data_IF_889758228579
#
_entry.id   IF_889758228579
#
_cell.length_a   1.000
_cell.length_b   1.000
_cell.length_c   1.000
_cell.angle_alpha   90.00
_cell.angle_beta   90.00
_cell.angle_gamma   90.00
#
_symmetry.space_group_name_H-M   'P 1'
#
loop_
_entity.id
_entity.type
_entity.pdbx_description
1 polymer ?
#
# COMPACT_ATOMS: atom_id res chain seq x y z
N UNK A 1 -54.60 38.93 -21.61
CA UNK A 1 -53.60 38.57 -20.91
C UNK A 1 -52.36 39.69 -21.41
N UNK A 2 -52.19 40.21 -20.69
CA UNK A 2 -51.08 41.19 -20.84
C UNK A 2 -49.51 40.23 -21.14
N UNK A 3 -48.44 40.43 -22.05
CA UNK A 3 -47.44 39.70 -21.96
C UNK A 3 -46.53 39.67 -20.56
N UNK A 4 -46.32 41.22 -19.93
CA UNK A 4 -45.84 40.64 -18.64
C UNK A 4 -46.18 39.60 -17.96
N UNK A 5 -47.72 39.17 -18.04
CA UNK A 5 -47.80 38.40 -16.78
C UNK A 5 -47.78 36.76 -17.34
N UNK A 6 -47.11 36.63 -18.68
CA UNK A 6 -47.00 35.28 -19.21
C UNK A 6 -45.51 35.34 -19.07
N UNK A 7 -44.57 36.51 -18.98
CA UNK A 7 -43.21 36.64 -18.58
C UNK A 7 -43.11 36.09 -16.93
N UNK A 8 -43.69 36.85 -16.41
CA UNK A 8 -43.83 36.42 -14.60
C UNK A 8 -44.29 35.10 -14.81
N UNK A 9 -45.34 34.06 -15.10
CA UNK A 9 -45.44 33.12 -15.31
C UNK A 9 -44.53 32.10 -15.39
N UNK A 10 -43.89 32.10 -16.81
CA UNK A 10 -42.49 31.54 -16.76
C UNK A 10 -41.43 31.70 -16.03
N UNK A 11 -41.16 32.67 -15.50
CA UNK A 11 -40.08 32.82 -14.59
C UNK A 11 -40.37 31.96 -13.15
N UNK A 12 -41.94 32.14 -12.57
CA UNK A 12 -42.09 30.94 -11.64
C UNK A 12 -42.21 29.68 -12.15
N UNK A 13 -42.73 29.05 -12.98
CA UNK A 13 -42.48 27.79 -13.62
C UNK A 13 -41.26 27.61 -13.34
N UNK A 14 -39.94 28.22 -14.14
CA UNK A 14 -38.70 27.90 -13.78
C UNK A 14 -37.77 27.62 -12.57
N UNK A 15 -38.20 28.77 -11.33
CA UNK A 15 -37.71 28.37 -10.46
C UNK A 15 -38.50 27.45 -9.38
N UNK A 16 -39.55 26.98 -9.38
CA UNK A 16 -40.52 25.60 -9.26
C UNK A 16 -39.59 24.70 -9.68
N UNK A 17 -39.53 24.68 -10.91
CA UNK A 17 -38.74 23.24 -11.43
C UNK A 17 -37.43 23.44 -11.11
N UNK A 18 -36.68 24.28 -10.63
CA UNK A 18 -35.28 24.09 -10.06
C UNK A 18 -35.29 23.77 -8.62
N UNK A 19 -36.10 24.04 -7.78
CA UNK A 19 -36.18 24.40 -6.51
C UNK A 19 -36.90 22.64 -6.11
N UNK A 20 -37.70 21.91 -7.44
CA UNK A 20 -38.20 20.81 -6.83
C UNK A 20 -37.15 19.78 -7.20
N UNK A 21 -36.27 19.85 -8.50
CA UNK A 21 -34.95 19.49 -8.92
C UNK A 21 -33.93 18.96 -7.60
N UNK A 22 -33.95 20.17 -6.81
CA UNK A 22 -32.90 20.33 -5.93
C UNK A 22 -33.33 19.25 -4.64
N UNK A 23 -34.75 19.41 -4.27
CA UNK A 23 -35.64 19.23 -3.24
C UNK A 23 -35.27 17.00 -3.02
N UNK A 24 -35.35 16.54 -4.45
CA UNK A 24 -35.41 15.44 -5.15
C UNK A 24 -34.18 15.34 -4.79
N UNK A 25 -32.81 15.63 -5.69
CA UNK A 25 -31.78 15.84 -5.05
C UNK A 25 -31.19 15.25 -3.37
N UNK A 26 -31.85 15.95 -3.02
CA UNK A 26 -31.55 16.54 -1.23
C UNK A 26 -32.27 14.63 -1.07
N UNK A 27 -33.23 14.74 -1.10
CA UNK A 27 -33.71 13.53 -0.94
C UNK A 27 -33.53 12.26 -0.88
N UNK A 28 -32.71 11.89 -2.37
CA UNK A 28 -31.80 10.87 -2.84
C UNK A 28 -30.46 10.41 -1.80
N UNK A 29 -29.90 11.53 -1.67
CA UNK A 29 -28.74 11.89 -0.51
C UNK A 29 -29.52 11.26 0.59
N UNK A 30 -30.43 11.62 1.04
CA UNK A 30 -30.69 11.39 2.54
C UNK A 30 -31.13 9.83 2.73
N UNK A 31 -31.87 9.19 1.57
CA UNK A 31 -32.02 8.09 1.47
C UNK A 31 -31.76 7.05 0.87
N UNK A 32 -30.00 7.58 0.50
CA UNK A 32 -29.18 6.52 0.42
C UNK A 32 -28.42 5.48 1.65
N UNK A 33 -28.17 4.39 1.33
CA UNK A 33 -28.10 3.53 2.37
C UNK A 33 -26.33 3.74 2.64
N UNK A 34 -26.21 4.40 3.88
CA UNK A 34 -24.97 4.71 4.32
C UNK A 34 -24.09 2.98 4.29
N UNK A 35 -23.38 2.57 3.85
CA UNK A 35 -22.23 1.22 4.50
C UNK A 35 -21.46 2.01 5.65
N UNK A 36 -22.31 1.41 6.61
CA UNK A 36 -21.71 1.80 7.92
C UNK A 36 -19.43 0.90 7.58
N UNK A 37 -18.60 1.68 8.46
CA UNK A 37 -17.80 0.94 8.05
C UNK A 37 -17.45 -0.10 8.60
N UNK A 38 -16.86 -1.18 8.62
CA UNK A 38 -16.80 -2.26 9.02
C UNK A 38 -15.17 -1.93 10.12
N UNK A 39 -15.14 -1.59 11.45
CA UNK A 39 -14.49 -1.49 12.22
C UNK A 39 -13.81 -2.72 12.65
N UNK A 40 -12.50 -3.22 12.23
CA UNK A 40 -12.26 -4.30 13.21
C UNK A 40 -12.38 -4.88 14.32
N UNK A 41 -12.64 -5.86 15.09
CA UNK A 41 -13.01 -6.24 16.23
C UNK A 41 -11.43 -5.78 17.39
N UNK A 42 -11.60 -5.10 18.42
CA UNK A 42 -10.32 -4.63 19.03
C UNK A 42 -10.09 -5.88 20.22
N UNK A 43 -8.75 -5.80 19.69
CA UNK A 43 -8.01 -7.51 19.71
C UNK A 43 -7.62 -7.39 21.23
N UNK A 44 -8.09 -7.93 22.04
CA UNK A 44 -7.48 -8.90 23.54
C UNK A 44 -5.78 -8.85 23.53
N UNK A 45 -5.88 -8.31 24.23
CA UNK A 45 -3.57 -8.57 24.03
C UNK A 45 -4.10 -9.99 24.87
N UNK A 46 -2.73 -10.78 24.43
CA UNK A 46 -2.27 -12.05 24.76
C UNK A 46 -1.28 -11.85 25.29
N UNK A 47 -1.33 -12.55 26.41
CA UNK A 47 -0.10 -12.10 27.57
C UNK A 47 0.53 -13.92 27.21
N UNK A 48 1.60 -13.71 27.07
CA UNK A 48 2.53 -14.19 26.74
C UNK A 48 3.51 -14.78 27.65
N UNK A 49 3.63 -15.93 28.30
CA UNK A 49 4.46 -15.99 29.45
C UNK A 49 5.26 -16.97 28.92
N UNK A 50 7.37 -16.25 28.84
CA UNK A 50 8.46 -16.98 27.91
C UNK A 50 8.86 -17.95 29.42
N UNK A 51 8.36 -19.34 29.32
CA UNK A 51 8.98 -20.00 30.10
C UNK A 51 10.61 -20.28 29.30
N UNK A 52 11.62 -20.02 30.74
CA UNK A 52 12.94 -20.74 29.91
C UNK A 52 13.07 -21.95 29.86
N UNK A 53 13.97 -22.62 28.99
CA UNK A 53 13.57 -23.69 28.56
C UNK A 53 15.28 -24.36 29.91
N UNK A 54 14.81 -26.14 30.48
CA UNK A 54 15.63 -26.39 31.43
C UNK A 54 16.87 -26.21 31.15
N UNK A 55 18.08 -26.13 32.03
CA UNK A 55 19.59 -25.68 31.58
C UNK A 55 19.68 -27.46 31.00
N UNK A 56 21.12 -27.11 29.52
CA UNK A 56 21.51 -28.65 29.52
C UNK A 56 22.23 -28.89 30.68
N UNK A 57 21.91 -30.64 30.73
CA UNK A 57 23.04 -31.22 32.05
C UNK A 57 24.29 -31.14 31.28
N UNK A 58 25.24 -30.92 32.44
CA UNK A 58 26.20 -30.70 32.48
C UNK A 58 27.01 -31.69 31.50
N UNK A 59 28.24 -31.64 30.68
CA UNK A 59 28.96 -32.80 30.29
C UNK A 59 30.28 -32.69 30.98
N UNK A 60 30.21 -34.00 30.87
CA UNK A 60 31.42 -34.96 31.87
C UNK A 60 32.70 -34.01 31.64
N UNK A 61 33.86 -33.56 32.10
CA UNK A 61 34.99 -33.21 32.09
C UNK A 61 35.87 -34.01 31.84
N UNK A 62 37.20 -34.12 31.18
CA UNK A 62 38.00 -34.88 31.19
C UNK A 62 38.90 -34.58 32.42
N UNK A 63 39.46 -35.72 33.46
CA UNK A 63 40.21 -35.51 34.03
C UNK A 63 41.55 -34.87 34.14
N UNK A 64 41.92 -33.60 34.82
CA UNK A 64 43.22 -32.95 35.33
C UNK A 64 43.35 -33.09 36.75
N UNK A 65 44.10 -33.51 37.19
CA UNK A 65 44.97 -33.47 38.79
C UNK A 65 46.33 -32.12 38.89
N UNK A 66 46.06 -31.91 40.42
CA UNK A 66 47.38 -31.40 40.74
C UNK A 66 47.22 -29.84 40.75
N UNK A 67 48.00 -29.56 42.28
CA UNK A 67 48.23 -28.02 42.80
C UNK A 67 47.66 -27.47 42.77
N UNK A 68 47.82 -27.14 44.35
CA UNK A 68 46.69 -26.44 45.02
C UNK A 68 47.91 -24.80 45.05
N UNK A 69 46.85 -23.66 45.64
CA UNK A 69 47.74 -22.55 45.91
C UNK A 69 46.33 -22.03 46.90
N UNK A 70 46.41 -21.47 47.75
CA UNK A 70 44.94 -21.34 48.96
C UNK A 70 43.95 -20.51 48.45
N UNK A 71 42.75 -20.44 49.30
CA UNK A 71 41.64 -19.45 48.99
C UNK A 71 42.04 -17.84 49.29
N UNK A 72 41.40 -17.10 48.63
CA UNK A 72 41.01 -15.88 48.66
C UNK A 72 40.29 -15.64 49.84
N UNK A 73 40.55 -14.91 51.16
CA UNK A 73 39.96 -14.65 51.67
C UNK A 73 38.62 -13.69 51.22
N UNK A 74 37.19 -13.94 52.58
CA UNK A 74 35.84 -13.76 51.99
C UNK A 74 35.88 -11.92 52.42
N UNK A 75 36.04 -10.91 51.03
CA UNK A 75 35.84 -9.65 50.93
C UNK A 75 34.62 -9.35 51.95
N UNK A 76 34.41 -8.49 53.22
CA UNK A 76 33.33 -8.28 54.32
C UNK A 76 32.09 -7.28 53.15
N UNK A 77 31.09 -7.98 53.40
CA UNK A 77 29.57 -7.15 53.05
C UNK A 77 29.50 -5.72 53.71
N UNK A 78 29.27 -4.68 52.64
CA UNK A 78 28.63 -3.36 53.50
C UNK A 78 27.77 -3.56 54.23
N UNK A 79 27.14 -2.49 55.04
CA UNK A 79 26.81 -2.02 56.26
C UNK A 79 25.45 -1.58 55.28
N UNK A 80 23.90 -1.76 55.74
CA UNK A 80 23.15 -1.24 54.99
C UNK A 80 23.17 0.17 55.58
N UNK A 81 23.44 1.27 54.36
CA UNK A 81 23.15 2.57 54.23
C UNK A 81 21.67 3.28 54.97
N UNK A 82 21.69 3.94 55.85
CA UNK A 82 20.44 4.74 56.36
C UNK A 82 19.62 5.19 55.43
N UNK A 83 18.53 5.35 55.67
CA UNK A 83 17.23 6.09 54.51
C UNK A 83 17.58 7.33 54.68
N UNK A 84 18.03 8.29 54.03
CA UNK A 84 17.78 9.64 54.63
C UNK A 84 16.11 10.34 53.97
N UNK A 85 15.91 10.63 55.47
CA UNK A 85 14.48 11.59 55.67
C UNK A 85 13.93 12.65 54.70
N UNK A 86 12.48 12.50 54.12
CA UNK A 86 12.41 13.38 53.25
C UNK A 86 12.55 14.89 53.74
N UNK A 87 12.95 15.80 53.59
CA UNK A 87 13.21 17.72 53.85
C UNK A 87 12.34 17.81 52.97
N UNK A 88 11.29 18.67 54.01
CA UNK A 88 10.01 19.74 53.82
C UNK A 88 10.47 20.49 53.23
N UNK A 89 9.92 20.72 51.85
CA UNK A 89 10.32 22.10 50.84
C UNK A 89 9.75 23.50 51.71
N UNK A 90 10.57 24.53 51.77
CA UNK A 90 10.11 25.85 52.32
C UNK A 90 8.71 26.55 50.89
N UNK A 91 7.63 26.63 51.99
CA UNK A 91 6.49 27.58 51.29
C UNK A 91 7.06 28.50 50.31
N UNK A 92 7.11 28.53 49.30
CA UNK A 92 7.38 29.70 48.39
C UNK A 92 6.17 31.07 48.73
N UNK A 93 6.67 32.22 49.02
CA UNK A 93 6.17 33.53 49.39
C UNK A 93 6.02 34.25 48.29
N UNK A 94 4.38 34.56 48.21
CA UNK A 94 3.73 34.91 47.22
C UNK A 94 4.50 37.04 47.17
N UNK A 95 5.05 36.49 45.73
CA UNK A 95 5.41 38.33 45.72
C UNK A 95 4.32 39.12 44.81
N UNK A 96 4.31 39.68 44.83
CA UNK A 96 3.00 41.13 44.48
C UNK A 96 3.75 41.11 42.94
N UNK A 97 2.76 41.11 41.77
CA UNK A 97 2.65 41.34 40.48
C UNK A 97 3.42 42.65 40.38
N UNK A 98 4.36 43.33 39.49
CA UNK A 98 4.66 44.09 39.12
C UNK A 98 3.84 44.93 38.10
N UNK A 99 3.34 46.22 38.51
CA UNK A 99 2.76 47.85 37.76
C UNK A 99 3.74 47.47 36.05
N UNK A 100 2.71 47.14 35.15
CA UNK A 100 2.72 47.21 33.86
C UNK A 100 3.04 48.54 33.35
N UNK A 101 4.54 49.07 33.01
CA UNK A 101 4.73 50.14 32.00
C UNK A 101 3.76 50.91 31.15
N UNK A 102 3.72 51.87 31.12
CA UNK A 102 2.48 52.58 30.31
C UNK A 102 3.51 52.39 28.87
N UNK A 103 2.85 52.26 27.38
CA UNK A 103 3.73 52.18 26.35
C UNK A 103 4.24 53.18 25.75
N UNK A 104 4.77 53.58 25.30
CA UNK A 104 5.36 54.66 24.50
C UNK A 104 5.29 55.10 23.17
N UNK A 105 5.08 55.93 22.63
CA UNK A 105 4.58 55.86 21.50
C UNK A 105 5.47 55.42 20.14
N UNK A 106 4.97 54.72 19.20
CA UNK A 106 6.52 54.02 18.20
C UNK A 106 6.28 54.75 17.26
N UNK A 107 7.62 55.31 17.01
CA UNK A 107 7.96 55.34 15.73
C UNK A 107 7.88 54.72 14.76
N UNK A 108 7.09 55.59 13.47
CA UNK A 108 6.62 54.58 12.09
C UNK A 108 8.22 54.00 11.41
N UNK A 109 7.72 52.79 11.67
CA UNK A 109 9.20 52.21 10.66
C UNK A 109 8.98 52.53 9.55
N UNK A 110 10.00 52.44 8.78
CA UNK A 110 10.27 52.77 6.66
C UNK A 110 9.71 51.33 6.24
N UNK A 111 8.64 51.98 5.38
CA UNK A 111 7.79 50.58 4.41
C UNK A 111 8.31 49.90 3.70
N UNK A 112 9.22 48.79 3.58
CA UNK A 112 10.25 48.48 3.10
C UNK A 112 9.40 48.43 1.17
N UNK A 113 9.96 48.24 0.11
CA UNK A 113 9.13 48.15 -1.01
C UNK A 113 8.61 46.62 -1.28
N UNK A 114 7.25 46.59 -1.33
CA UNK A 114 6.62 45.60 -1.91
C UNK A 114 6.87 45.35 -3.52
N UNK A 115 8.05 43.78 -3.04
CA UNK A 115 8.26 43.46 -4.68
C UNK A 115 6.83 42.28 -4.98
N UNK A 116 6.37 42.38 -5.82
CA UNK A 116 5.55 41.84 -6.19
C UNK A 116 5.91 40.33 -6.31
N UNK A 117 5.47 39.35 -5.94
CA UNK A 117 5.67 37.93 -6.01
C UNK A 117 5.53 37.15 -7.61
N UNK A 118 6.97 36.75 -8.00
CA UNK A 118 6.59 36.35 -9.13
C UNK A 118 6.29 34.49 -9.19
N UNK A 119 5.43 34.75 -10.03
CA UNK A 119 4.97 33.22 -9.60
C UNK A 119 6.12 31.85 -9.80
N UNK A 120 6.09 31.09 -8.87
CA UNK A 120 6.80 30.21 -9.25
C UNK A 120 5.88 29.09 -9.34
N UNK A 121 5.65 28.92 -10.45
CA UNK A 121 5.04 27.85 -10.84
C UNK A 121 6.28 26.45 -10.77
N UNK A 122 5.59 25.99 -9.51
CA UNK A 122 6.56 24.39 -9.86
C UNK A 122 6.16 23.64 -10.80
N UNK A 123 7.42 22.92 -11.74
CA UNK A 123 6.69 22.03 -12.69
C UNK A 123 5.71 20.40 -12.11
N UNK A 124 4.71 20.62 -12.98
CA UNK A 124 4.13 19.77 -12.21
C UNK A 124 4.94 18.06 -12.41
N UNK A 125 4.45 17.56 -11.10
CA UNK A 125 5.65 16.18 -11.30
C UNK A 125 5.54 15.09 -12.66
N UNK A 126 6.08 14.74 -13.30
CA UNK A 126 6.07 13.86 -14.52
C UNK A 126 6.54 12.80 -14.10
N UNK A 127 5.21 12.07 -14.02
CA UNK A 127 5.10 10.08 -14.10
C UNK A 127 5.39 9.50 -15.13
N UNK A 128 6.78 9.40 -14.79
CA UNK A 128 7.39 7.90 -16.01
C UNK A 128 6.97 6.89 -15.37
N UNK A 129 6.78 6.05 -16.47
CA UNK A 129 5.87 4.72 -16.60
C UNK A 129 7.25 4.32 -17.26
N UNK A 130 7.92 2.53 -16.84
CA UNK A 130 8.56 1.27 -17.60
C UNK A 130 7.43 0.57 -18.30
N UNK A 131 7.41 0.98 -19.75
CA UNK A 131 6.71 -0.51 -20.42
C UNK A 131 7.16 -1.53 -21.22
N UNK A 132 6.62 -2.35 -20.82
CA UNK A 132 7.11 -3.66 -21.85
C UNK A 132 6.41 -3.85 -22.72
N UNK A 133 6.78 -4.41 -24.05
CA UNK A 133 6.43 -4.46 -25.10
C UNK A 133 6.27 -6.15 -25.33
N UNK A 134 5.03 -7.24 -25.98
CA UNK A 134 5.03 -8.50 -26.31
C UNK A 134 6.57 -9.23 -26.67
N UNK A 135 7.51 -9.05 -27.15
CA UNK A 135 8.54 -9.30 -27.48
C UNK A 135 9.17 -9.30 -26.32
N UNK A 136 9.60 -8.34 -25.47
CA UNK A 136 9.90 -8.84 -23.99
C UNK A 136 9.10 -9.16 -22.80
N UNK A 137 8.40 -9.34 -23.07
CA UNK A 137 6.83 -10.89 -22.18
C UNK A 137 7.29 -12.28 -22.60
N UNK A 138 8.11 -12.23 -23.79
CA UNK A 138 7.76 -13.20 -24.50
C UNK A 138 8.35 -14.43 -23.50
N UNK A 139 7.47 -15.27 -23.16
CA UNK A 139 7.58 -16.37 -21.94
C UNK A 139 7.19 -16.27 -20.66
N UNK A 140 6.54 -15.12 -20.74
CA UNK A 140 5.92 -14.37 -18.93
C UNK A 140 4.93 -15.48 -18.66
N UNK A 141 5.42 -15.52 -17.05
CA UNK A 141 3.69 -16.58 -16.67
C UNK A 141 2.99 -15.85 -16.38
N UNK A 142 1.76 -16.39 -17.22
CA UNK A 142 0.42 -15.75 -16.92
C UNK A 142 -0.87 -16.66 -16.21
N UNK A 143 -2.11 -16.01 -15.43
CA UNK A 143 -2.27 -17.07 -14.94
C UNK A 143 -3.25 -18.13 -15.57
N UNK A 144 -3.56 -19.09 -15.21
CA UNK A 144 -3.13 -21.03 -16.14
C UNK A 144 -2.14 -21.68 -17.05
N UNK A 145 -0.87 -20.53 -16.47
CA UNK A 145 0.27 -21.19 -17.23
C UNK A 145 0.91 -21.55 -16.09
N UNK A 146 0.90 -22.15 -15.42
CA UNK A 146 1.38 -23.21 -14.42
C UNK A 146 2.12 -24.46 -15.11
N UNK A 147 3.12 -24.67 -14.30
CA UNK A 147 3.88 -25.27 -15.16
C UNK A 147 3.29 -26.85 -14.03
N UNK A 148 2.21 -27.39 -14.53
CA UNK A 148 1.70 -28.92 -14.12
C UNK A 148 2.62 -29.79 -15.46
N UNK A 149 2.57 -31.01 -14.95
CA UNK A 149 3.45 -31.53 -15.95
C UNK A 149 2.13 -32.76 -16.21
N UNK A 150 1.01 -32.28 -16.68
CA UNK A 150 -0.44 -32.02 -17.48
C UNK A 150 -0.44 -32.27 -18.75
N UNK A 151 -0.14 -33.87 -19.56
CA UNK A 151 -0.73 -33.55 -20.52
C UNK A 151 -2.05 -33.49 -20.88
N UNK A 152 -2.10 -32.22 -21.42
CA UNK A 152 -4.06 -31.26 -21.71
C UNK A 152 -3.65 -31.89 -22.99
N UNK A 153 -4.30 -33.00 -23.61
CA UNK A 153 -4.61 -33.09 -25.14
C UNK A 153 -5.92 -31.73 -25.05
N UNK A 154 -5.45 -30.82 -26.01
CA UNK A 154 -5.94 -30.09 -26.92
C UNK A 154 -6.05 -30.36 -28.31
N UNK A 155 -7.28 -30.10 -28.43
CA UNK A 155 -7.92 -30.68 -30.43
C UNK A 155 -8.01 -29.24 -30.59
N UNK A 156 -6.84 -28.71 -31.09
CA UNK A 156 -7.01 -27.56 -31.56
C UNK A 156 -6.19 -27.61 -33.37
N UNK A 157 -7.34 -27.95 -34.08
CA UNK A 157 -7.31 -28.28 -35.60
C UNK A 157 -6.94 -26.91 -36.14
N UNK A 158 -5.63 -26.00 -36.20
CA UNK A 158 -4.71 -25.22 -37.67
C UNK A 158 -3.90 -25.67 -37.72
N UNK A 159 -3.77 -25.73 -39.22
CA UNK A 159 -2.83 -26.09 -39.79
C UNK A 159 -2.62 -24.88 -41.29
N UNK A 160 -1.19 -24.24 -40.21
CA UNK A 160 -1.10 -23.41 -40.61
C UNK A 160 0.37 -21.83 -40.52
N UNK A 161 1.21 -21.73 -41.35
CA UNK A 161 2.49 -21.29 -40.81
C UNK A 161 2.04 -19.59 -41.15
N UNK A 162 1.58 -18.95 -39.94
CA UNK A 162 1.29 -17.49 -40.52
C UNK A 162 1.13 -16.85 -38.70
N UNK A 163 1.43 -15.68 -38.30
CA UNK A 163 1.17 -14.95 -37.73
C UNK A 163 -0.43 -14.29 -37.26
N UNK A 164 -0.90 -15.80 -36.76
CA UNK A 164 -2.53 -15.91 -36.07
C UNK A 164 -2.37 -15.26 -34.62
N UNK A 165 -3.11 -14.33 -34.08
CA UNK A 165 -3.89 -14.07 -32.92
C UNK A 165 -4.89 -14.91 -32.55
N UNK A 166 -4.78 -16.29 -31.51
CA UNK A 166 -5.42 -17.45 -31.35
C UNK A 166 -5.42 -16.87 -29.97
N UNK A 167 -6.94 -16.08 -30.07
CA UNK A 167 -7.58 -16.29 -28.68
C UNK A 167 -8.35 -18.19 -28.29
N UNK A 168 -7.39 -18.88 -27.47
CA UNK A 168 -7.51 -19.97 -27.32
C UNK A 168 -8.40 -19.63 -26.09
N UNK A 169 -9.30 -20.30 -25.42
CA UNK A 169 -9.93 -20.12 -24.32
C UNK A 169 -10.14 -21.76 -23.92
N UNK A 170 -8.94 -21.89 -23.16
CA UNK A 170 -8.28 -23.19 -22.79
C UNK A 170 -9.18 -23.23 -21.57
N UNK A 171 -9.89 -23.94 -21.34
CA UNK A 171 -10.66 -24.36 -20.15
C UNK A 171 -9.68 -25.92 -19.45
N UNK A 172 -8.56 -25.26 -19.06
CA UNK A 172 -8.08 -26.00 -18.13
C UNK A 172 -8.21 -25.98 -16.69
N UNK A 173 -9.14 -27.29 -16.25
CA UNK A 173 -8.88 -27.70 -15.39
C UNK A 173 -7.58 -28.54 -14.59
N UNK A 174 -6.58 -27.64 -14.87
CA UNK A 174 -5.40 -27.98 -14.14
C UNK A 174 -6.03 -27.84 -12.18
N UNK A 175 -5.80 -28.85 -12.30
CA UNK A 175 -5.54 -28.70 -10.57
C UNK A 175 -4.53 -27.93 -9.82
N UNK A 176 -5.35 -26.67 -9.75
CA UNK A 176 -4.58 -25.74 -9.67
C UNK A 176 -4.23 -25.71 -8.06
N UNK A 177 -2.66 -26.01 -7.98
CA UNK A 177 -1.69 -26.26 -6.70
C UNK A 177 -2.08 -24.72 -5.69
N UNK A 178 -2.21 -25.47 -4.63
CA UNK A 178 -2.29 -24.31 -3.61
C UNK A 178 -2.01 -22.88 -4.23
N UNK A 179 -0.80 -22.59 -4.93
CA UNK A 179 -0.23 -21.61 -5.49
C UNK A 179 -0.35 -20.97 -6.97
N UNK A 180 -0.91 -21.09 -6.90
CA UNK A 180 -1.64 -19.95 -8.27
C UNK A 180 -1.72 -18.51 -8.23
N UNK A 181 -0.58 -18.26 -7.62
CA UNK A 181 -0.27 -17.09 -7.77
C UNK A 181 -0.26 -15.98 -8.08
N UNK A 182 -0.61 -16.04 -9.95
CA UNK A 182 -0.46 -15.52 -10.73
C UNK A 182 -2.20 -14.85 -10.84
N UNK A 183 -2.83 -15.96 -10.87
CA UNK A 183 -4.34 -16.33 -10.45
C UNK A 183 -4.85 -15.49 -9.83
N UNK A 184 -3.90 -15.72 -8.32
CA UNK A 184 -5.04 -15.01 -7.12
C UNK A 184 -4.53 -13.51 -6.98
N UNK A 185 -3.26 -13.05 -7.88
CA UNK A 185 -2.76 -11.74 -7.98
C UNK A 185 -3.63 -11.25 -8.91
N UNK A 186 -4.45 -11.54 -9.94
CA UNK A 186 -5.07 -11.19 -10.95
C UNK A 186 -6.46 -11.19 -10.77
N UNK A 187 -6.72 -11.88 -9.46
CA UNK A 187 -8.16 -11.72 -8.97
C UNK A 187 -8.28 -10.73 -7.86
N UNK A 188 -7.51 -10.71 -7.26
CA UNK A 188 -7.17 -9.32 -6.51
C UNK A 188 -7.41 -8.30 -6.54
N UNK A 189 -6.50 -8.11 -7.91
CA UNK A 189 -6.49 -6.86 -8.24
C UNK A 189 -7.77 -6.48 -8.79
N UNK A 190 -8.03 -7.02 -10.13
CA UNK A 190 -9.52 -7.14 -10.37
C UNK A 190 -10.98 -7.05 -9.41
N UNK A 191 -10.46 -7.39 -8.53
CA UNK A 191 -11.46 -7.14 -7.42
C UNK A 191 -11.86 -5.78 -6.61
N UNK A 192 -10.44 -5.45 -6.96
CA UNK A 192 -10.16 -4.16 -6.27
C UNK A 192 -10.52 -2.70 -6.79
N UNK A 193 -11.99 -2.29 -6.87
CA UNK A 193 -12.22 -1.06 -7.79
C UNK A 193 -11.09 0.48 -7.71
N UNK A 194 -11.12 0.52 -6.68
CA UNK A 194 -10.06 1.75 -6.98
C UNK A 194 -8.80 1.28 -7.08
N UNK A 195 -8.03 0.33 -7.27
CA UNK A 195 -6.76 -0.34 -8.09
C UNK A 195 -7.10 -0.16 -9.35
N UNK A 196 -8.62 -0.79 -9.82
CA UNK A 196 -8.79 -1.18 -11.41
C UNK A 196 -9.06 0.78 -11.97
N UNK A 197 -9.55 1.49 -10.94
CA UNK A 197 -9.50 2.89 -11.24
C UNK A 197 -7.96 3.69 -11.59
N UNK A 198 -7.42 3.15 -10.64
CA UNK A 198 -5.78 3.76 -10.53
C UNK A 198 -4.71 3.58 -12.18
N UNK A 199 -4.86 1.84 -12.58
CA UNK A 199 -4.57 1.55 -13.62
C UNK A 199 -5.07 1.93 -14.79
N UNK A 200 -6.40 1.92 -14.60
CA UNK A 200 -7.24 2.83 -16.27
C UNK A 200 -6.48 3.92 -16.41
N UNK A 201 -6.14 5.09 -15.48
CA UNK A 201 -6.26 6.52 -14.97
C UNK A 201 -4.51 6.96 -15.75
N UNK A 202 -3.60 5.37 -14.94
CA UNK A 202 -2.11 5.33 -15.54
C UNK A 202 -2.40 5.38 -16.98
N UNK A 203 -2.80 3.68 -17.67
CA UNK A 203 -3.01 3.54 -18.87
C UNK A 203 -3.33 5.06 -19.83
N UNK A 204 -4.77 6.09 -19.30
CA UNK A 204 -5.12 6.86 -20.20
C UNK A 204 -3.70 8.08 -20.36
N UNK A 205 -3.17 8.10 -18.93
CA UNK A 205 -2.05 9.46 -19.23
C UNK A 205 -0.72 8.76 -19.48
N UNK A 206 -0.70 7.36 -19.69
CA UNK A 206 1.04 7.51 -20.19
C UNK A 206 1.01 6.87 -21.48
N UNK A 207 0.05 6.77 -22.31
CA UNK A 207 0.26 6.74 -23.73
C UNK A 207 0.74 4.97 -23.62
N UNK A 208 0.05 3.93 -22.81
CA UNK A 208 0.53 2.59 -22.87
C UNK A 208 0.43 1.71 -24.15
N UNK A 209 -0.17 2.22 -25.22
CA UNK A 209 -0.70 1.74 -26.33
C UNK A 209 -0.67 -0.02 -26.27
N UNK A 210 -1.64 -0.62 -25.24
CA UNK A 210 -1.79 -2.21 -25.12
C UNK A 210 -0.01 -2.65 -23.96
N UNK A 211 0.99 -2.40 -24.40
CA UNK A 211 2.10 -2.42 -23.66
C UNK A 211 1.68 -2.92 -22.22
N UNK A 212 2.99 -3.71 -21.19
CA UNK A 212 2.30 -3.77 -19.56
C UNK A 212 3.32 -2.44 -19.21
N UNK A 213 2.56 -2.35 -17.97
CA UNK A 213 3.42 -1.14 -16.86
C UNK A 213 4.05 -2.34 -16.51
N UNK A 214 5.45 -2.19 -16.54
CA UNK A 214 6.21 -2.65 -15.08
C UNK A 214 6.05 -1.92 -14.15
N UNK A 215 6.04 -2.45 -12.81
CA UNK A 215 5.84 -2.03 -11.54
C UNK A 215 6.89 -2.46 -10.61
N UNK A 216 7.25 -3.85 -10.93
CA UNK A 216 8.59 -4.39 -9.78
C UNK A 216 9.40 -5.44 -10.83
N UNK A 217 10.38 -5.37 -10.61
CA UNK A 217 12.12 -5.95 -10.69
C UNK A 217 13.29 -5.82 -10.16
N UNK A 218 12.76 -6.36 -8.83
CA UNK A 218 13.72 -6.93 -8.16
C UNK A 218 13.63 -5.73 -6.95
N UNK A 219 12.82 -4.31 -7.43
CA UNK A 219 12.90 -2.93 -6.58
C UNK A 219 11.47 -2.89 -6.73
N UNK A 220 10.36 -1.96 -6.36
CA UNK A 220 9.30 -1.30 -6.61
C UNK A 220 9.76 -0.37 -7.59
N UNK A 221 8.67 -0.02 -8.98
CA UNK A 221 8.87 0.91 -10.14
C UNK A 221 8.19 2.25 -9.28
N UNK A 222 8.95 2.91 -8.85
CA UNK A 222 8.10 4.47 -7.79
C UNK A 222 8.47 5.01 -9.45
N UNK A 223 7.05 6.36 -9.31
CA UNK A 223 7.26 7.30 -10.36
C UNK A 223 6.78 8.43 -9.41
N UNK A 224 7.62 9.97 -9.39
CA UNK A 224 7.31 10.88 -8.51
C UNK A 224 6.20 11.17 -8.77
N UNK A 225 5.10 11.63 -7.62
CA UNK A 225 3.63 11.61 -7.35
C UNK A 225 2.76 10.54 -7.21
N UNK A 226 3.27 9.21 -7.07
CA UNK A 226 2.67 8.14 -7.30
C UNK A 226 2.49 7.54 -4.92
N UNK A 227 2.98 8.94 -4.72
CA UNK A 227 2.84 8.09 -3.12
C UNK A 227 1.27 8.78 -2.62
N UNK A 228 0.54 7.60 -2.42
CA UNK A 228 -0.90 8.11 -1.70
C UNK A 228 -1.85 8.16 -3.18
N UNK A 229 -1.61 7.75 -4.29
CA UNK A 229 -2.43 7.92 -5.03
C UNK A 229 -2.04 6.92 -6.34
N UNK A 230 -2.99 6.37 -7.56
CA UNK A 230 -2.51 6.06 -8.59
C UNK A 230 -1.32 4.21 -8.34
N UNK A 231 -0.52 4.04 -8.89
CA UNK A 231 0.03 2.80 -9.04
C UNK A 231 0.15 2.55 -6.87
N UNK A 232 0.48 3.14 -6.56
CA UNK A 232 0.65 2.51 -5.27
C UNK A 232 -0.72 2.50 -4.40
N UNK A 233 -1.90 2.04 -4.87
CA UNK A 233 -2.89 1.39 -4.51
C UNK A 233 -2.58 -0.29 -4.65
N UNK A 234 -2.02 -0.14 -6.19
CA UNK A 234 -1.68 -1.68 -6.70
C UNK A 234 -0.50 -2.25 -6.00
N UNK A 235 0.50 -1.44 -6.04
CA UNK A 235 1.78 -2.05 -5.18
C UNK A 235 1.13 -2.81 -4.01
N UNK A 236 0.21 -1.80 -3.06
CA UNK A 236 -0.33 -2.19 -1.38
C UNK A 236 -1.15 -3.38 -1.61
N UNK A 237 -1.95 -3.92 -2.75
CA UNK A 237 -2.52 -4.98 -3.08
C UNK A 237 -2.00 -6.27 -3.82
N UNK A 238 -1.22 -5.68 -4.52
CA UNK A 238 0.27 -6.85 -4.58
C UNK A 238 0.87 -7.76 -3.11
N UNK A 239 1.30 -6.65 -2.78
CA UNK A 239 2.10 -7.16 -1.16
C UNK A 239 1.21 -7.63 -0.44
N UNK A 240 0.11 -7.26 -0.28
CA UNK A 240 -1.07 -7.68 0.93
C UNK A 240 -1.01 -9.11 0.50
N UNK A 241 -1.51 -9.42 -1.06
CA UNK A 241 -2.24 -10.48 -1.41
C UNK A 241 -0.73 -11.69 -1.41
N UNK A 242 0.25 -11.10 -1.84
CA UNK A 242 1.62 -11.81 -1.57
C UNK A 242 1.97 -12.25 0.15
N UNK A 243 1.89 -11.13 1.19
CA UNK A 243 2.32 -11.08 2.18
C UNK A 243 1.33 -12.39 3.16
N UNK A 244 0.03 -12.64 2.55
CA UNK A 244 -1.30 -13.09 3.22
C UNK A 244 -1.28 -15.06 2.80
N UNK A 245 -0.67 -14.91 1.52
CA UNK A 245 -0.51 -15.92 0.82
C UNK A 245 0.23 -17.21 1.81
N UNK A 246 0.12 -18.51 2.00
CA UNK A 246 0.61 -19.83 2.47
C UNK A 246 2.13 -19.49 2.42
N UNK A 247 3.26 -19.96 3.20
CA UNK A 247 4.76 -19.80 2.94
C UNK A 247 5.32 -20.42 1.90
N UNK A 248 4.46 -21.52 1.64
CA UNK A 248 5.03 -22.78 0.13
C UNK A 248 4.87 -22.36 -0.83
N UNK A 249 3.86 -21.13 -0.94
CA UNK A 249 3.88 -20.24 -2.14
C UNK A 249 4.47 -19.25 -2.00
N UNK A 250 4.89 -18.51 -1.14
CA UNK A 250 5.64 -17.26 -0.68
C UNK A 250 6.91 -17.93 -1.18
N UNK A 251 7.29 -19.21 -0.78
CA UNK A 251 8.97 -19.42 -1.57
C UNK A 251 9.11 -20.08 -2.57
N UNK A 252 8.07 -19.75 -3.17
CA UNK A 252 8.24 -20.66 -5.05
C UNK A 252 8.90 -19.26 -5.75
N UNK A 253 9.44 -20.33 -6.52
CA UNK A 253 10.50 -19.98 -7.91
C UNK A 253 9.98 -19.55 -9.26
N UNK A 254 9.75 -18.47 -9.29
CA UNK A 254 9.49 -18.12 -10.50
C UNK A 254 10.28 -17.39 -11.32
N UNK A 255 10.19 -17.64 -12.85
CA UNK A 255 11.34 -17.44 -13.91
C UNK A 255 10.80 -16.35 -15.00
N UNK A 256 11.56 -15.38 -14.99
CA UNK A 256 11.12 -14.52 -15.98
C UNK A 256 10.18 -13.31 -15.65
N UNK A 257 9.09 -13.08 -16.44
CA UNK A 257 8.22 -12.08 -16.03
C UNK A 257 7.06 -13.02 -15.85
N UNK A 258 6.30 -12.13 -14.95
CA UNK A 258 4.94 -12.31 -14.64
C UNK A 258 3.62 -11.21 -15.58
N UNK A 259 2.83 -11.56 -16.03
CA UNK A 259 1.72 -10.75 -16.63
C UNK A 259 0.47 -10.69 -15.83
N UNK A 260 0.15 -9.76 -15.41
CA UNK A 260 -1.61 -9.34 -14.82
C UNK A 260 -2.09 -9.32 -15.95
N UNK A 261 -3.05 -9.28 -16.70
CA UNK A 261 -4.26 -8.85 -17.30
C UNK A 261 -5.85 -8.34 -16.26
N UNK A 262 -6.09 -7.19 -16.68
CA UNK A 262 -7.16 -6.62 -15.52
C UNK A 262 -8.31 -6.95 -16.38
N UNK A 263 -8.20 -7.34 -17.82
CA UNK A 263 -9.45 -7.73 -18.30
C UNK A 263 -9.52 -8.76 -19.32
N UNK A 264 -10.72 -8.96 -19.95
CA UNK A 264 -10.94 -10.41 -21.15
C UNK A 264 -10.58 -9.66 -22.63
N UNK A 265 -10.94 -8.52 -22.53
CA UNK A 265 -10.90 -7.60 -23.95
C UNK A 265 -9.19 -7.02 -24.01
N UNK A 266 -9.14 -7.25 -25.66
CA UNK A 266 -8.31 -6.66 -26.58
C UNK A 266 -7.56 -5.28 -25.45
N UNK A 267 -6.72 -5.05 -25.46
CA UNK A 267 -5.93 -4.30 -24.93
C UNK A 267 -6.30 -3.70 -23.39
N UNK A 268 -6.61 -4.91 -22.54
CA UNK A 268 -7.11 -4.20 -20.98
C UNK A 268 -5.55 -3.99 -21.01
N UNK A 269 -5.70 -3.01 -19.31
CA UNK A 269 -4.70 -2.34 -18.56
C UNK A 269 -3.98 -4.13 -18.30
N UNK A 270 -2.43 -4.02 -18.22
CA UNK A 270 -1.12 -5.25 -18.11
C UNK A 270 -0.23 -4.80 -17.17
N UNK A 271 -0.06 -5.57 -16.42
CA UNK A 271 1.06 -5.25 -15.39
C UNK A 271 1.86 -6.69 -15.38
N UNK A 272 3.63 -6.04 -15.65
CA UNK A 272 4.51 -7.16 -15.37
C UNK A 272 5.70 -7.12 -14.39
N UNK A 273 6.21 -8.17 -13.76
CA UNK A 273 6.34 -8.02 -12.56
C UNK A 273 7.78 -9.26 -12.69
N UNK A 274 9.06 -8.36 -12.11
CA UNK A 274 10.13 -9.37 -12.24
C UNK A 274 11.18 -9.69 -13.24
N UNK A 275 12.00 -10.37 -13.52
CA UNK A 275 13.01 -10.82 -14.14
C UNK A 275 13.90 -11.60 -14.19
N UNK A 276 14.31 -12.43 -14.92
CA UNK A 276 15.25 -13.49 -14.40
C UNK A 276 14.51 -14.68 -13.66
N UNK A 277 15.19 -15.03 -12.37
CA UNK A 277 14.76 -15.84 -11.23
C UNK A 277 14.43 -14.97 -9.86
N UNK A 278 13.01 -15.36 -9.71
CA UNK A 278 12.82 -14.47 -8.47
C UNK A 278 12.32 -15.66 -7.32
N UNK A 279 11.38 -15.29 -6.42
CA UNK A 279 10.48 -15.44 -5.57
C UNK A 279 9.20 -14.12 -4.92
N UNK A 280 8.07 -15.25 -5.15
CA UNK A 280 6.75 -14.32 -4.33
C UNK A 280 7.03 -13.33 -3.21
N UNK A 281 8.17 -13.82 -2.25
CA UNK A 281 8.08 -13.20 -1.15
C UNK A 281 9.07 -12.27 -1.57
N UNK A 282 9.93 -11.71 -2.33
CA UNK A 282 10.46 -10.64 -2.90
C UNK A 282 9.65 -9.67 -3.23
N UNK A 283 8.43 -9.56 -3.53
CA UNK A 283 7.33 -8.42 -3.73
C UNK A 283 7.19 -8.02 -2.17
N UNK A 284 7.75 -8.56 -1.39
CA UNK A 284 7.63 -8.19 0.23
C UNK A 284 8.74 -6.88 0.93
N UNK A 285 10.19 -7.03 -0.20
CA UNK A 285 10.69 -6.56 0.20
C UNK A 285 10.72 -4.70 -0.03
N UNK A 286 10.14 -3.50 1.13
CA UNK A 286 9.75 -2.47 0.77
C UNK A 286 11.27 -1.89 1.04
#
# INVERSE_FOLDING_TARGET
>A
MSAERRKARRRALTVIVSVGAHLLVLVAILLSPTKTPVFPPEYQPIEITLIDPPPPSPVPSPDEGGGGSPAPAPTPAPAPVATPTPVKTPAKAQRAAPTQPSPRPSRPAPRSPTVAPVPITAPAPSISYVFMGDAALAGAMIAGGGAGNGAGSGTGSGTGVGSGSGSGSGSGSGTGGSCDMVRRLQDALRNAPGVRAALTEAYRNSGANGRAILIWDGDWVLSPGQEGKGLAGVRQAVAVTVGFSPRACKTETVRGYVVLTLGDEAGAPRLALGTGQWRWADLLSL
#
